data_IF_457530771698
#
_entry.id   IF_457530771698
#
_cell.length_a   1.000
_cell.length_b   1.000
_cell.length_c   1.000
_cell.angle_alpha   90.00
_cell.angle_beta   90.00
_cell.angle_gamma   90.00
#
_symmetry.space_group_name_H-M   'P 1'
#
loop_
_entity.id
_entity.type
_entity.pdbx_description
1 polymer ?
#
# COMPACT_ATOMS: atom_id res chain seq x y z
N UNK A 1 14.22 -34.41 -15.27
CA UNK A 1 13.57 -33.21 -14.46
C UNK A 1 12.60 -32.09 -15.55
N UNK A 2 11.40 -31.99 -15.48
CA UNK A 2 10.58 -31.15 -16.72
C UNK A 2 10.51 -29.93 -15.66
N UNK A 3 10.81 -28.81 -16.30
CA UNK A 3 10.32 -27.17 -16.30
C UNK A 3 9.36 -26.65 -17.17
N UNK A 4 8.84 -26.33 -16.58
CA UNK A 4 6.78 -25.45 -17.18
C UNK A 4 7.77 -24.37 -16.85
N UNK A 5 7.50 -23.52 -18.10
CA UNK A 5 7.22 -21.89 -17.64
C UNK A 5 6.02 -21.47 -17.63
N UNK A 6 5.49 -20.55 -17.06
CA UNK A 6 4.11 -19.59 -17.01
C UNK A 6 4.27 -18.86 -18.35
N UNK A 7 3.25 -18.57 -19.36
CA UNK A 7 3.09 -17.49 -20.39
C UNK A 7 2.05 -16.79 -20.20
N UNK A 8 1.41 -15.70 -19.65
CA UNK A 8 2.37 -14.36 -19.89
C UNK A 8 3.58 -14.43 -18.41
N UNK A 9 4.50 -13.91 -17.87
CA UNK A 9 5.57 -13.98 -17.35
C UNK A 9 6.36 -13.16 -17.07
N UNK A 10 6.73 -12.62 -15.96
CA UNK A 10 7.38 -11.40 -15.49
C UNK A 10 6.64 -10.06 -14.05
N UNK A 11 6.87 -8.91 -14.13
CA UNK A 11 6.44 -8.11 -13.51
C UNK A 11 5.70 -7.35 -13.90
N UNK A 12 4.75 -7.37 -12.74
CA UNK A 12 3.26 -6.34 -13.63
C UNK A 12 4.17 -5.04 -13.25
N UNK A 13 3.20 -4.22 -14.62
CA UNK A 13 3.49 -2.80 -14.89
C UNK A 13 3.81 -1.62 -13.93
N UNK A 14 3.11 -1.62 -12.92
CA UNK A 14 3.40 -1.01 -11.13
C UNK A 14 5.00 -1.72 -10.63
N UNK A 15 5.12 -3.00 -10.56
CA UNK A 15 6.64 -3.35 -10.37
C UNK A 15 7.43 -2.75 -11.04
N UNK A 16 7.41 -2.56 -12.59
CA UNK A 16 8.18 -2.54 -13.28
C UNK A 16 8.69 -1.21 -13.19
N UNK A 17 7.24 0.27 -13.27
CA UNK A 17 7.46 1.38 -12.80
C UNK A 17 7.88 1.59 -11.72
N UNK A 18 8.05 1.27 -10.84
CA UNK A 18 8.51 1.41 -9.42
C UNK A 18 9.92 1.30 -8.95
N UNK A 19 10.75 -0.02 -9.97
CA UNK A 19 11.82 -0.16 -9.62
C UNK A 19 12.58 1.00 -10.80
N UNK A 20 11.85 1.21 -11.99
CA UNK A 20 12.16 2.24 -13.02
C UNK A 20 11.79 4.05 -12.52
N UNK A 21 11.52 4.15 -11.54
CA UNK A 21 11.59 5.50 -10.75
C UNK A 21 12.80 5.54 -9.68
N UNK A 22 13.28 4.25 -9.06
CA UNK A 22 14.67 4.20 -8.33
C UNK A 22 15.74 4.14 -9.13
N UNK A 23 15.73 3.54 -9.99
CA UNK A 23 16.88 3.24 -10.86
C UNK A 23 17.18 5.07 -11.72
N UNK A 24 16.12 5.46 -12.33
CA UNK A 24 16.10 6.72 -12.83
C UNK A 24 17.14 7.72 -11.79
N UNK A 25 15.78 8.08 -10.40
CA UNK A 25 16.47 8.70 -9.23
C UNK A 25 18.14 8.29 -9.00
N UNK A 26 18.46 7.07 -9.15
CA UNK A 26 20.03 6.52 -8.78
C UNK A 26 20.97 7.44 -10.14
N UNK A 27 20.55 7.32 -11.31
CA UNK A 27 20.97 8.17 -12.35
C UNK A 27 20.90 9.29 -12.52
N UNK A 28 20.11 10.05 -12.20
CA UNK A 28 20.32 11.76 -12.69
C UNK A 28 20.36 12.29 -10.85
N UNK A 29 20.51 11.56 -9.58
CA UNK A 29 20.79 12.51 -8.61
C UNK A 29 22.01 11.73 -7.77
N UNK A 30 22.43 10.53 -8.33
CA UNK A 30 23.65 9.66 -7.52
C UNK A 30 23.18 9.04 -6.68
N UNK A 31 23.93 8.39 -5.72
CA UNK A 31 23.81 7.61 -4.87
C UNK A 31 24.27 8.98 -3.61
N UNK A 32 23.34 9.03 -2.32
CA UNK A 32 22.64 7.73 -1.89
C UNK A 32 21.14 8.49 -2.37
N UNK A 33 20.28 7.33 -2.75
CA UNK A 33 19.16 7.37 -2.65
C UNK A 33 17.96 7.04 -1.92
N UNK A 34 17.55 7.47 -1.15
CA UNK A 34 16.57 6.76 0.44
C UNK A 34 15.16 6.21 -0.66
N UNK A 35 15.15 4.98 -0.09
CA UNK A 35 13.59 4.26 -0.43
C UNK A 35 12.69 3.81 0.78
N UNK A 36 11.62 4.21 1.00
CA UNK A 36 11.17 4.01 2.39
C UNK A 36 10.12 2.75 2.20
N UNK A 37 9.94 1.88 2.63
CA UNK A 37 10.29 0.43 2.59
C UNK A 37 10.60 0.06 1.62
N UNK A 38 10.63 -1.68 1.24
CA UNK A 38 11.30 -2.32 -0.19
C UNK A 38 10.26 -1.49 -1.30
N UNK A 39 10.99 -1.40 -2.12
CA UNK A 39 10.26 -0.98 -3.33
C UNK A 39 9.53 -1.70 -4.24
N UNK A 40 9.58 -2.90 -3.70
CA UNK A 40 8.44 -4.14 -4.01
C UNK A 40 8.81 -5.39 -3.56
N UNK A 41 7.93 -6.22 -3.04
CA UNK A 41 8.38 -7.53 -2.14
C UNK A 41 9.31 -8.75 -3.10
N UNK A 42 10.76 -8.20 -3.59
CA UNK A 42 10.84 -9.14 -4.40
C UNK A 42 12.67 -8.75 -3.66
N UNK A 43 13.15 -10.30 -3.40
CA UNK A 43 14.73 -9.87 -2.89
C UNK A 43 15.87 -9.81 -3.62
N UNK A 44 15.53 -9.97 -5.10
CA UNK A 44 16.64 -9.89 -5.88
C UNK A 44 16.76 -8.62 -6.79
N UNK A 45 15.53 -7.76 -6.44
CA UNK A 45 15.12 -6.27 -6.69
C UNK A 45 15.82 -5.61 -5.72
N UNK A 46 15.40 -5.92 -4.54
CA UNK A 46 16.07 -5.03 -3.05
C UNK A 46 17.44 -5.01 -3.47
N UNK A 47 18.21 -6.59 -3.36
CA UNK A 47 19.65 -6.42 -3.32
C UNK A 47 20.27 -5.77 -4.55
N UNK A 48 19.68 -5.79 -5.64
CA UNK A 48 19.84 -5.49 -6.79
C UNK A 48 20.09 -3.54 -6.52
N UNK A 49 18.83 -3.41 -5.90
CA UNK A 49 18.91 -1.50 -6.22
C UNK A 49 20.02 -1.08 -4.87
N UNK A 50 20.16 -1.85 -3.80
CA UNK A 50 21.24 -1.59 -2.48
C UNK A 50 22.51 -1.72 -2.90
N UNK A 51 22.65 -2.93 -3.85
CA UNK A 51 24.10 -2.67 -4.56
C UNK A 51 24.22 -1.24 -5.55
N UNK A 52 23.70 -0.60 -5.45
CA UNK A 52 23.88 0.82 -6.83
C UNK A 52 23.60 1.97 -5.96
N UNK A 53 23.02 1.89 -4.73
CA UNK A 53 23.45 2.77 -3.88
C UNK A 53 21.95 3.28 -3.33
N UNK A 54 21.11 2.33 -3.56
CA UNK A 54 19.78 2.36 -2.30
C UNK A 54 20.08 2.42 -1.40
N UNK A 55 19.32 3.28 -0.46
CA UNK A 55 19.35 3.00 0.94
C UNK A 55 17.89 2.68 1.48
N UNK A 56 17.46 1.45 2.40
CA UNK A 56 15.94 0.97 2.32
C UNK A 56 16.23 1.48 4.15
N UNK A 57 14.67 2.50 4.22
CA UNK A 57 14.47 2.79 5.90
C UNK A 57 13.06 2.87 6.21
N UNK A 58 12.50 2.26 7.21
CA UNK A 58 11.52 1.87 7.72
C UNK A 58 11.00 3.79 7.98
N UNK A 59 12.08 4.38 8.74
CA UNK A 59 11.43 5.62 9.13
C UNK A 59 12.03 6.78 8.19
N UNK A 60 10.95 7.72 8.09
CA UNK A 60 11.79 9.29 7.86
C UNK A 60 12.93 9.88 8.38
N UNK A 61 12.96 9.52 9.91
CA UNK A 61 13.85 9.97 10.98
C UNK A 61 15.25 9.88 10.36
N UNK A 62 15.22 8.42 9.80
CA UNK A 62 16.80 7.64 9.03
C UNK A 62 17.10 8.75 7.57
N UNK A 63 16.59 9.32 7.39
CA UNK A 63 16.66 10.06 5.96
C UNK A 63 17.07 11.54 6.33
N UNK A 64 18.40 11.64 5.66
CA UNK A 64 18.80 13.10 5.93
C UNK A 64 17.98 14.16 5.54
N UNK A 65 18.12 15.31 6.26
CA UNK A 65 17.22 16.63 5.37
C UNK A 65 17.89 16.97 3.86
N UNK A 66 16.94 17.62 3.23
CA UNK A 66 16.77 17.82 1.94
C UNK A 66 17.64 16.42 0.74
N UNK A 67 17.36 15.52 1.43
CA UNK A 67 17.77 13.87 0.86
C UNK A 67 16.75 13.68 -0.40
N UNK A 68 17.16 12.71 -1.18
CA UNK A 68 16.19 12.29 -2.00
C UNK A 68 15.42 10.76 -1.56
N UNK A 69 14.36 10.52 -1.56
CA UNK A 69 13.24 9.95 -0.91
C UNK A 69 12.32 9.15 -2.11
N UNK A 70 12.32 7.83 -2.10
CA UNK A 70 11.11 7.35 -2.98
C UNK A 70 10.50 6.84 -1.91
N UNK A 71 8.71 6.95 -1.87
CA UNK A 71 7.90 6.01 -1.66
C UNK A 71 7.88 4.72 -2.31
N UNK A 72 7.64 3.93 -1.97
CA UNK A 72 7.58 2.23 -2.69
C UNK A 72 5.99 2.03 -3.39
N UNK A 73 6.16 1.08 -3.84
CA UNK A 73 4.90 0.62 -4.44
C UNK A 73 3.76 0.68 -3.82
N UNK A 74 3.80 0.71 -2.48
CA UNK A 74 3.02 0.02 -1.76
C UNK A 74 2.08 1.24 -0.96
N UNK A 75 2.91 2.64 -1.27
CA UNK A 75 2.24 3.74 -1.04
C UNK A 75 2.62 4.06 0.63
N UNK A 76 2.05 5.40 1.03
CA UNK A 76 2.17 6.05 2.19
C UNK A 76 0.95 6.34 3.16
N UNK A 77 1.05 6.88 4.30
CA UNK A 77 0.35 7.44 5.08
C UNK A 77 0.69 9.14 5.03
N UNK A 78 -0.98 9.84 4.52
CA UNK A 78 -0.71 11.04 3.92
C UNK A 78 0.12 11.78 5.42
N UNK A 79 0.54 11.85 6.87
CA UNK A 79 1.56 12.00 7.52
C UNK A 79 2.74 11.71 6.89
N UNK A 80 2.94 10.48 6.71
CA UNK A 80 4.27 10.10 6.26
C UNK A 80 4.83 11.17 4.98
N UNK A 81 4.03 11.35 3.71
CA UNK A 81 3.84 12.20 2.79
C UNK A 81 4.08 13.91 3.48
N UNK A 82 3.32 14.65 4.35
CA UNK A 82 3.84 15.61 4.96
C UNK A 82 5.11 15.76 5.80
N UNK A 83 5.14 15.03 6.66
CA UNK A 83 6.71 14.94 7.00
C UNK A 83 7.84 14.62 6.31
N UNK A 84 7.46 14.21 5.24
CA UNK A 84 8.61 14.12 4.01
C UNK A 84 8.67 15.69 3.20
N UNK A 85 7.30 16.62 3.30
CA UNK A 85 7.50 17.65 2.64
C UNK A 85 7.85 18.48 3.66
N UNK A 86 7.30 18.75 5.14
CA UNK A 86 7.73 19.73 6.12
C UNK A 86 9.87 19.61 6.31
N UNK A 87 10.61 18.26 6.15
CA UNK A 87 11.77 17.75 5.99
C UNK A 87 12.55 18.53 5.00
N UNK A 88 11.75 19.04 3.75
CA UNK A 88 12.23 19.52 2.71
C UNK A 88 12.77 18.23 1.44
N UNK A 89 12.68 16.99 2.08
CA UNK A 89 13.10 16.24 1.27
C UNK A 89 13.03 15.97 -0.40
N UNK A 90 13.04 15.95 -0.79
CA UNK A 90 12.95 15.78 -2.57
C UNK A 90 12.39 14.09 -3.12
N UNK A 91 10.79 14.08 -3.02
CA UNK A 91 9.94 12.99 -3.00
C UNK A 91 9.85 12.45 -4.31
N UNK A 92 9.97 11.13 -4.31
CA UNK A 92 9.45 10.64 -5.58
C UNK A 92 8.37 9.83 -5.62
N UNK A 93 7.00 9.69 -5.88
CA UNK A 93 5.86 8.70 -5.56
C UNK A 93 6.34 7.35 -6.52
N UNK A 94 6.65 6.33 -6.14
CA UNK A 94 6.33 5.29 -6.71
C UNK A 94 4.93 4.14 -6.30
N UNK A 95 4.10 4.55 -5.61
CA UNK A 95 3.18 4.03 -5.40
C UNK A 95 2.30 3.53 -6.69
N UNK A 96 1.97 1.98 -6.77
CA UNK A 96 1.59 1.63 -7.82
C UNK A 96 -0.04 2.21 -8.13
N UNK A 97 -0.54 2.50 -9.43
CA UNK A 97 -1.63 2.86 -9.48
C UNK A 97 -3.01 2.26 -8.81
N UNK A 98 -2.90 1.47 -8.88
CA UNK A 98 -4.13 0.42 -8.35
C UNK A 98 -4.12 0.51 -6.78
N UNK A 99 -2.53 0.82 -6.18
CA UNK A 99 -3.03 1.41 -4.37
C UNK A 99 -3.81 2.90 -4.92
N UNK A 100 -3.09 3.52 -5.76
CA UNK A 100 -3.58 4.81 -5.44
C UNK A 100 -5.20 5.01 -5.75
N UNK A 101 -5.82 4.20 -6.70
CA UNK A 101 -7.16 3.98 -6.64
C UNK A 101 -7.87 3.43 -5.56
N UNK A 102 -7.04 2.72 -4.53
CA UNK A 102 -7.87 2.25 -3.41
C UNK A 102 -7.75 3.59 -2.31
N UNK A 103 -6.73 4.10 -2.36
CA UNK A 103 -6.65 5.66 -1.48
C UNK A 103 -7.41 6.41 -2.10
N UNK A 104 -7.78 7.01 -3.12
CA UNK A 104 -8.68 7.88 -3.60
C UNK A 104 -10.15 7.14 -3.71
N UNK A 105 -10.61 6.23 -3.23
CA UNK A 105 -11.66 5.26 -3.21
C UNK A 105 -11.71 5.44 -1.56
N UNK A 106 -11.18 5.36 -0.32
CA UNK A 106 -11.12 5.28 0.76
C UNK A 106 -11.54 7.18 1.18
N UNK A 107 -10.66 7.88 0.53
CA UNK A 107 -10.99 9.50 0.86
C UNK A 107 -11.82 9.75 0.17
N UNK A 108 -13.00 8.86 -0.84
CA UNK A 108 -13.90 9.60 -1.16
C UNK A 108 -15.71 8.87 -0.45
N UNK A 109 -14.89 7.52 -0.05
CA UNK A 109 -16.03 6.93 0.75
C UNK A 109 -16.04 7.43 1.92
N UNK A 110 -15.01 7.94 2.99
CA UNK A 110 -15.16 8.64 3.87
C UNK A 110 -15.79 10.20 4.04
N UNK A 111 -15.65 11.20 2.89
CA UNK A 111 -16.38 12.12 2.53
C UNK A 111 -17.95 11.64 2.72
N UNK A 112 -18.13 10.81 2.01
CA UNK A 112 -19.45 10.02 1.61
C UNK A 112 -20.62 9.49 3.26
N UNK A 113 -19.47 10.13 4.08
CA UNK A 113 -19.57 9.64 5.57
C UNK A 113 -20.04 7.98 6.19
N UNK A 114 -19.31 7.32 4.91
CA UNK A 114 -18.80 5.87 5.63
C UNK A 114 -18.19 5.92 6.23
N UNK A 115 -17.97 4.49 6.91
CA UNK A 115 -16.99 3.44 8.04
C UNK A 115 -15.86 2.66 6.93
N UNK A 116 -15.23 2.45 7.00
CA UNK A 116 -14.13 1.64 5.80
C UNK A 116 -13.90 0.34 6.26
N UNK A 117 -14.15 -0.88 5.72
CA UNK A 117 -13.61 -1.88 6.58
C UNK A 117 -12.36 -2.57 5.29
N UNK A 118 -10.98 -2.15 5.67
CA UNK A 118 -9.82 -2.47 5.44
C UNK A 118 -9.63 -3.87 5.47
N UNK A 119 -9.83 -4.93 4.25
CA UNK A 119 -9.31 -6.34 4.26
C UNK A 119 -7.96 -6.34 3.87
N UNK A 120 -7.19 -6.59 4.40
CA UNK A 120 -5.66 -7.08 4.65
C UNK A 120 -4.89 -7.16 5.78
N UNK A 121 -3.44 -7.70 5.87
CA UNK A 121 -2.54 -7.96 6.50
C UNK A 121 -2.36 -7.00 7.60
N UNK A 122 -2.35 -7.32 8.44
CA UNK A 122 -1.82 -6.22 9.91
C UNK A 122 -0.35 -5.91 9.82
N UNK A 123 0.72 -4.64 9.48
CA UNK A 123 1.58 -4.33 9.92
C UNK A 123 2.30 -4.70 8.03
N UNK A 124 1.14 -4.81 6.97
CA UNK A 124 1.52 -4.37 5.92
C UNK A 124 1.62 -3.25 5.13
N UNK A 125 2.93 -3.06 4.80
CA UNK A 125 3.02 -1.34 3.98
C UNK A 125 2.04 -0.43 3.40
N UNK A 126 1.21 -1.45 2.62
CA UNK A 126 -0.05 -1.19 1.79
C UNK A 126 -1.79 -0.69 2.88
N UNK A 127 -1.37 -1.74 3.77
CA UNK A 127 -2.48 -1.83 4.70
C UNK A 127 -1.88 -0.48 5.92
N UNK A 128 -1.23 -0.20 5.69
CA UNK A 128 -1.12 1.45 6.67
C UNK A 128 -1.11 2.30 5.82
N UNK A 129 -0.45 1.87 4.84
CA UNK A 129 -0.46 3.06 3.31
C UNK A 129 -2.06 3.62 3.14
N UNK A 130 -2.75 2.50 3.37
CA UNK A 130 -4.38 3.15 2.85
C UNK A 130 -5.20 3.92 3.97
N UNK A 131 -4.86 3.01 5.53
CA UNK A 131 -5.45 3.10 6.29
C UNK A 131 -4.95 4.60 6.51
N UNK A 132 -4.00 4.90 6.21
CA UNK A 132 -3.36 6.45 6.86
C UNK A 132 -3.97 7.41 5.97
N UNK A 133 -4.90 7.21 4.83
CA UNK A 133 -5.64 8.22 4.06
C UNK A 133 -6.28 9.08 4.64
N UNK A 134 -7.09 8.99 5.81
CA UNK A 134 -8.34 9.21 6.78
C UNK A 134 -7.73 9.31 8.44
N UNK A 135 -8.00 10.13 8.83
CA UNK A 135 -7.97 10.51 10.31
C UNK A 135 -8.38 9.22 10.85
N UNK A 136 -9.59 9.09 10.43
CA UNK A 136 -10.70 8.12 11.11
C UNK A 136 -11.53 7.17 10.57
N UNK A 137 -12.27 6.70 11.45
CA UNK A 137 -13.99 5.78 10.38
C UNK A 137 -13.18 4.68 9.10
N UNK A 138 -11.99 4.13 9.25
CA UNK A 138 -11.46 3.13 8.97
C UNK A 138 -11.15 1.78 10.11
N UNK A 139 -11.39 0.61 9.34
CA UNK A 139 -11.04 -0.29 10.52
C UNK A 139 -10.52 -1.15 9.86
N UNK A 140 -8.92 -1.70 9.86
CA UNK A 140 -8.79 -3.14 9.64
C UNK A 140 -9.09 -4.51 9.68
N UNK A 141 -9.53 -5.76 9.16
CA UNK A 141 -10.36 -6.95 8.69
C UNK A 141 -9.11 -7.68 8.37
N UNK A 142 -8.95 -8.63 9.23
CA UNK A 142 -8.11 -9.74 8.62
C UNK A 142 -8.49 -11.17 7.92
N UNK A 143 -9.88 -11.45 9.33
CA UNK A 143 -9.97 -12.80 9.11
C UNK A 143 -11.93 -12.22 9.32
N UNK A 144 -12.74 -13.88 8.72
CA UNK A 144 -14.26 -13.80 9.04
C UNK A 144 -14.47 -13.47 10.61
N UNK A 145 -13.71 -14.07 11.49
CA UNK A 145 -14.26 -13.51 13.01
C UNK A 145 -13.93 -12.39 13.34
N UNK A 146 -12.83 -11.93 12.48
CA UNK A 146 -13.36 -10.40 13.29
C UNK A 146 -14.60 -9.14 12.67
N UNK A 147 -15.35 -9.95 12.04
CA UNK A 147 -16.56 -9.70 11.04
C UNK A 147 -17.10 -9.58 12.56
N UNK A 148 -17.74 -10.66 13.15
CA UNK A 148 -18.39 -11.18 14.09
C UNK A 148 -17.87 -10.11 15.70
N UNK A 149 -16.75 -9.42 15.45
CA UNK A 149 -16.66 -8.45 16.57
C UNK A 149 -16.79 -7.17 16.23
N UNK A 150 -17.51 -6.77 14.93
CA UNK A 150 -18.04 -5.27 14.74
C UNK A 150 -19.39 -5.16 15.71
N UNK A 151 -19.11 -3.84 15.55
CA UNK A 151 -20.77 -3.42 16.49
C UNK A 151 -21.16 -2.09 15.70
N UNK A 152 -21.22 -2.42 14.19
CA UNK A 152 -22.71 -1.75 13.35
C UNK A 152 -23.59 -2.51 13.33
N UNK A 153 -24.31 -1.85 12.51
CA UNK A 153 -25.94 -1.92 12.50
C UNK A 153 -26.03 -1.95 10.80
N UNK A 154 -27.24 -2.38 10.26
CA UNK A 154 -27.24 -2.30 8.80
C UNK A 154 -28.20 -1.11 8.35
N UNK A 155 -28.14 0.08 9.87
CA UNK A 155 -28.06 1.26 9.30
C UNK A 155 -27.01 2.08 8.72
N UNK A 156 -26.03 1.65 8.75
CA UNK A 156 -24.63 2.59 9.30
C UNK A 156 -24.29 1.90 7.86
N UNK A 157 -23.95 3.39 7.51
CA UNK A 157 -23.02 3.23 5.76
C UNK A 157 -21.67 3.06 5.72
N UNK A 158 -21.54 1.62 5.61
CA UNK A 158 -21.17 0.77 5.32
C UNK A 158 -19.72 0.43 3.59
N UNK A 159 -18.92 0.21 3.94
CA UNK A 159 -18.00 0.18 2.83
C UNK A 159 -16.68 -0.90 2.94
N UNK A 160 -16.32 -1.59 1.93
CA UNK A 160 -15.29 -2.38 2.43
C UNK A 160 -14.07 -1.83 0.59
N UNK A 161 -13.15 -2.01 1.53
CA UNK A 161 -11.56 -2.31 0.24
C UNK A 161 -11.07 -3.00 0.74
N UNK A 162 -10.10 -3.47 -0.14
CA UNK A 162 -9.43 -4.85 -0.37
C UNK A 162 -7.48 -4.28 -0.27
N UNK A 163 -6.75 -4.89 0.25
CA UNK A 163 -5.54 -5.25 0.10
C UNK A 163 -5.27 -5.29 -1.49
N UNK A 164 -4.18 -4.57 -2.32
CA UNK A 164 -4.21 -5.42 -4.00
C UNK A 164 -3.86 -6.55 -3.92
N UNK A 165 -2.70 -7.00 -2.82
CA UNK A 165 -2.05 -8.19 -3.12
C UNK A 165 -2.34 -9.27 -2.20
N UNK A 166 -3.77 -9.18 -1.33
CA UNK A 166 -4.10 -10.32 -0.84
C UNK A 166 -4.62 -11.67 -1.73
N UNK A 167 -4.61 -12.79 -1.03
CA UNK A 167 -5.32 -13.65 -1.77
C UNK A 167 -6.43 -13.70 -2.13
N UNK A 168 -7.20 -14.23 -3.12
CA UNK A 168 -8.37 -13.96 -3.77
C UNK A 168 -9.50 -15.14 -2.80
N UNK A 169 -8.88 -15.65 -2.46
CA UNK A 169 -9.71 -16.76 -1.67
C UNK A 169 -9.46 -16.46 -0.33
N UNK A 170 -8.91 -15.94 0.10
CA UNK A 170 -8.65 -15.21 2.00
C UNK A 170 -9.79 -14.00 1.78
N UNK A 171 -9.37 -13.20 0.93
CA UNK A 171 -10.78 -12.05 0.76
C UNK A 171 -12.12 -11.99 0.46
N UNK A 172 -12.21 -13.52 -0.22
CA UNK A 172 -13.78 -13.73 -0.09
C UNK A 172 -14.19 -14.35 0.98
N UNK A 173 -13.42 -15.24 1.42
CA UNK A 173 -14.30 -15.67 2.98
C UNK A 173 -14.77 -14.82 3.98
N UNK A 174 -13.99 -13.41 3.94
CA UNK A 174 -14.05 -12.17 4.76
C UNK A 174 -15.26 -11.25 3.56
N UNK A 175 -15.18 -11.10 2.88
CA UNK A 175 -16.16 -10.51 2.06
C UNK A 175 -17.24 -11.30 2.07
N UNK A 176 -17.79 -12.59 2.28
CA UNK A 176 -18.73 -13.44 2.34
C UNK A 176 -19.22 -13.02 3.51
N UNK A 177 -18.69 -13.01 4.55
CA UNK A 177 -19.05 -12.95 6.15
C UNK A 177 -19.55 -11.49 6.08
N UNK A 178 -18.85 -10.29 6.11
CA UNK A 178 -19.75 -8.87 5.41
C UNK A 178 -20.60 -8.77 5.09
N UNK A 179 -20.63 -9.47 3.98
CA UNK A 179 -22.43 -9.34 2.99
C UNK A 179 -23.53 -10.13 3.62
N UNK A 180 -23.04 -11.48 4.57
CA UNK A 180 -23.71 -12.08 4.80
C UNK A 180 -24.23 -11.28 6.45
N UNK A 181 -23.46 -10.70 7.00
CA UNK A 181 -23.83 -9.32 8.00
C UNK A 181 -24.65 -8.36 7.88
N UNK A 182 -23.59 -7.67 6.58
CA UNK A 182 -24.10 -6.07 6.25
C UNK A 182 -24.60 -6.55 5.12
N UNK A 183 -26.20 -6.83 4.89
CA UNK A 183 -26.09 -6.77 3.36
C UNK A 183 -26.22 -5.61 2.30
N UNK A 184 -26.01 -4.54 2.73
CA UNK A 184 -26.36 -3.33 2.09
C UNK A 184 -24.89 -2.90 2.14
N UNK A 185 -23.55 -3.49 2.38
CA UNK A 185 -22.32 -3.30 2.29
C UNK A 185 -21.66 -2.55 0.65
N UNK A 186 -21.37 -1.13 1.07
CA UNK A 186 -20.61 -0.96 -0.70
C UNK A 186 -19.39 -1.55 -0.77
N UNK A 187 -19.12 -1.87 -2.41
CA UNK A 187 -18.06 -2.13 -2.72
C UNK A 187 -16.68 -1.29 -3.24
#
# INVERSE_FOLDING_TARGET
>A
MQVLLAQPRGFCAGVTRAIAIVERALAIYGAPIYVRHEIVHNRTVVEGLRARGAIFVDQLSDVPEGATVVFSAHGVPKSVAREAEERGLRIFDATCPLVTKVHKEVGRMRREGRMILMIGHAGHPEVEGTMGQVEDGIRLIEKPADVANLSYTDQDALAYVTQTTISADDSRSVIEALKSRYPHIHE
#
